data_IF_814202631538
#
_entry.id   IF_814202631538
#
_cell.length_a   1.000
_cell.length_b   1.000
_cell.length_c   1.000
_cell.angle_alpha   90.00
_cell.angle_beta   90.00
_cell.angle_gamma   90.00
#
_symmetry.space_group_name_H-M   'P 1'
#
loop_
_entity.id
_entity.type
_entity.pdbx_description
1 polymer ?
#
# COMPACT_ATOMS: atom_id res chain seq x y z
N UNK A 1 35.46 -14.89 -37.74
CA UNK A 1 33.59 -14.92 -38.14
C UNK A 1 33.04 -15.18 -36.76
N UNK A 2 33.39 -13.26 -36.07
CA UNK A 2 32.44 -12.71 -36.29
C UNK A 2 30.95 -12.62 -34.87
N UNK A 3 31.69 -11.86 -34.08
CA UNK A 3 30.60 -12.34 -33.01
C UNK A 3 30.56 -10.21 -32.51
N UNK A 4 28.92 -10.11 -33.48
CA UNK A 4 28.82 -8.66 -33.42
C UNK A 4 28.10 -8.53 -32.27
N UNK A 5 28.95 -8.01 -31.22
CA UNK A 5 28.84 -7.33 -30.02
C UNK A 5 28.10 -5.66 -30.36
N UNK A 6 26.47 -5.80 -31.04
CA UNK A 6 26.15 -4.46 -31.01
C UNK A 6 25.47 -3.99 -29.90
N UNK A 7 26.49 -3.13 -29.19
CA UNK A 7 26.28 -2.66 -28.01
C UNK A 7 26.29 -1.20 -28.28
N UNK A 8 25.29 -0.63 -28.73
CA UNK A 8 24.72 0.79 -28.97
C UNK A 8 23.59 0.68 -28.39
N UNK A 9 23.40 0.77 -27.45
CA UNK A 9 22.43 0.77 -26.57
C UNK A 9 22.19 2.87 -26.37
N UNK A 10 21.23 2.86 -27.38
CA UNK A 10 20.95 4.10 -27.86
C UNK A 10 20.43 4.92 -26.31
N UNK A 11 21.59 6.03 -26.38
CA UNK A 11 21.64 6.95 -24.71
C UNK A 11 20.35 7.89 -25.21
N UNK A 12 19.39 7.98 -25.72
CA UNK A 12 18.50 8.50 -26.15
C UNK A 12 17.96 9.13 -24.64
N UNK A 13 18.43 9.99 -23.70
CA UNK A 13 18.05 10.49 -22.80
C UNK A 13 17.04 11.70 -23.20
N UNK A 14 15.88 11.31 -22.04
CA UNK A 14 14.65 12.12 -22.32
C UNK A 14 14.81 13.51 -22.18
N UNK A 15 16.08 14.30 -21.88
CA UNK A 15 16.42 16.00 -22.04
C UNK A 15 16.33 15.70 -23.60
N UNK A 16 17.36 15.12 -24.08
CA UNK A 16 17.82 15.31 -25.90
C UNK A 16 16.36 15.97 -26.22
N UNK A 17 15.03 15.11 -26.00
CA UNK A 17 13.62 15.82 -26.76
C UNK A 17 13.22 16.67 -26.88
N UNK A 18 13.20 17.35 -25.31
CA UNK A 18 13.09 18.75 -25.51
C UNK A 18 13.38 19.60 -25.67
N UNK A 19 14.84 19.18 -25.50
CA UNK A 19 16.38 20.20 -26.78
C UNK A 19 15.81 20.05 -28.07
N UNK A 20 15.57 18.95 -28.46
CA UNK A 20 15.12 19.04 -30.25
C UNK A 20 13.86 19.80 -30.73
N UNK A 21 12.95 19.84 -29.43
CA UNK A 21 11.63 20.13 -29.75
C UNK A 21 11.80 21.36 -29.69
N UNK A 22 12.28 21.78 -28.47
CA UNK A 22 12.83 23.55 -28.63
C UNK A 22 13.46 24.37 -29.90
N UNK A 23 14.11 23.32 -29.81
CA UNK A 23 14.97 23.70 -31.56
C UNK A 23 14.43 23.66 -32.75
N UNK A 24 13.26 22.57 -32.38
CA UNK A 24 12.77 22.56 -34.03
C UNK A 24 11.35 23.68 -33.92
N UNK A 25 11.19 23.68 -33.04
CA UNK A 25 9.67 25.33 -32.34
C UNK A 25 10.26 26.42 -32.92
N UNK A 26 11.97 26.35 -32.57
CA UNK A 26 12.84 27.74 -33.03
C UNK A 26 12.78 28.07 -34.34
N UNK A 27 13.06 27.03 -35.12
CA UNK A 27 13.43 26.71 -36.48
C UNK A 27 12.33 27.09 -36.77
N UNK A 28 11.23 26.97 -37.00
CA UNK A 28 10.13 27.05 -37.50
C UNK A 28 9.52 27.97 -37.19
N UNK A 29 9.20 28.72 -35.62
CA UNK A 29 8.73 30.05 -35.54
C UNK A 29 9.86 31.47 -36.60
N UNK A 30 10.90 31.08 -36.50
CA UNK A 30 11.96 32.19 -37.47
C UNK A 30 11.33 32.14 -39.16
N UNK A 31 10.85 31.05 -39.41
CA UNK A 31 10.38 30.67 -40.67
C UNK A 31 9.36 31.38 -40.99
N UNK A 32 8.21 30.79 -40.30
CA UNK A 32 6.79 31.81 -40.22
C UNK A 32 6.99 33.57 -40.18
N UNK A 33 7.42 33.58 -38.91
CA UNK A 33 7.29 34.89 -38.22
C UNK A 33 8.35 35.67 -39.40
N UNK A 34 9.87 35.47 -39.99
CA UNK A 34 10.71 36.35 -40.44
C UNK A 34 10.68 37.57 -40.52
N UNK A 35 11.58 38.05 -38.87
CA UNK A 35 11.71 39.00 -38.54
C UNK A 35 12.63 39.95 -39.30
N UNK A 36 12.33 41.09 -39.23
CA UNK A 36 13.24 41.88 -40.18
C UNK A 36 14.69 42.60 -38.84
N UNK A 37 13.95 42.22 -37.52
CA UNK A 37 15.00 42.78 -36.58
C UNK A 37 15.38 41.99 -35.88
N UNK A 38 16.85 41.87 -35.42
CA UNK A 38 17.69 41.12 -34.45
C UNK A 38 16.87 40.77 -33.13
N UNK A 39 16.41 41.98 -32.46
CA UNK A 39 16.15 41.96 -30.95
C UNK A 39 14.92 40.99 -31.24
N UNK A 40 13.57 41.07 -32.15
CA UNK A 40 12.65 40.01 -32.02
C UNK A 40 13.16 38.42 -32.14
N UNK A 41 13.98 38.14 -33.28
CA UNK A 41 14.77 37.17 -33.49
C UNK A 41 15.27 36.97 -31.89
N UNK A 42 15.72 37.27 -31.07
CA UNK A 42 16.66 36.72 -30.01
C UNK A 42 15.56 36.75 -28.66
N UNK A 43 14.19 37.62 -29.07
CA UNK A 43 13.45 37.18 -27.76
C UNK A 43 12.68 35.98 -27.83
N UNK A 44 12.33 36.06 -29.54
CA UNK A 44 11.53 34.60 -29.51
C UNK A 44 12.23 33.38 -29.77
N UNK A 45 13.73 33.14 -29.94
CA UNK A 45 14.33 32.05 -29.55
C UNK A 45 14.61 31.77 -27.86
N UNK A 46 14.49 32.60 -27.44
CA UNK A 46 14.46 32.91 -25.59
C UNK A 46 13.41 32.91 -24.64
N UNK A 47 12.25 32.90 -25.83
CA UNK A 47 10.94 32.93 -25.46
C UNK A 47 10.24 31.41 -25.29
N UNK A 48 11.25 30.44 -26.53
CA UNK A 48 10.69 29.00 -27.24
C UNK A 48 11.50 28.09 -26.18
N UNK A 49 12.75 28.61 -25.86
CA UNK A 49 13.91 27.77 -25.02
C UNK A 49 13.07 27.61 -23.39
N UNK A 50 13.19 28.89 -23.40
CA UNK A 50 12.32 28.68 -21.91
C UNK A 50 11.18 27.80 -21.73
N UNK A 51 10.06 28.14 -22.38
CA UNK A 51 9.32 27.27 -22.19
C UNK A 51 9.45 25.62 -22.48
N UNK A 52 10.35 25.34 -23.26
CA UNK A 52 11.74 23.85 -23.41
C UNK A 52 12.21 23.09 -21.85
N UNK A 53 12.25 24.14 -21.23
CA UNK A 53 12.96 24.21 -19.79
C UNK A 53 11.94 23.81 -18.87
N UNK A 54 10.67 24.74 -19.07
CA UNK A 54 9.80 24.88 -17.84
C UNK A 54 9.17 23.52 -18.34
N UNK A 55 8.95 23.09 -19.69
CA UNK A 55 8.24 21.59 -19.70
C UNK A 55 9.38 20.16 -19.30
N UNK A 56 10.55 20.28 -19.37
CA UNK A 56 11.59 19.34 -18.97
C UNK A 56 11.34 19.53 -17.15
N UNK A 57 11.47 20.78 -16.67
CA UNK A 57 11.37 20.79 -14.87
C UNK A 57 10.18 20.22 -14.53
N UNK A 58 9.04 20.26 -15.27
CA UNK A 58 7.38 19.93 -14.81
C UNK A 58 7.83 18.51 -15.25
N UNK A 59 8.21 18.11 -16.67
CA UNK A 59 8.70 16.10 -16.80
C UNK A 59 9.32 15.44 -15.60
N UNK A 60 10.85 16.20 -15.30
CA UNK A 60 11.72 15.78 -14.30
C UNK A 60 10.80 15.56 -12.59
N UNK A 61 9.76 16.86 -12.40
CA UNK A 61 9.52 16.66 -11.37
C UNK A 61 7.69 15.48 -11.26
N UNK A 62 7.37 15.40 -12.55
CA UNK A 62 5.94 14.51 -12.52
C UNK A 62 7.14 12.96 -12.89
N UNK A 63 7.86 12.50 -13.18
CA UNK A 63 8.39 11.50 -13.57
C UNK A 63 8.94 10.79 -12.20
N UNK A 64 9.39 10.93 -11.07
CA UNK A 64 9.06 10.63 -9.53
C UNK A 64 7.83 9.89 -9.36
N UNK A 65 6.91 10.28 -9.41
CA UNK A 65 5.53 10.10 -9.21
C UNK A 65 4.83 8.96 -10.47
N UNK A 66 5.60 8.92 -11.67
CA UNK A 66 5.01 7.64 -12.50
C UNK A 66 6.23 6.48 -11.97
N UNK A 67 7.47 7.04 -11.72
CA UNK A 67 8.05 5.48 -11.56
C UNK A 67 8.08 4.93 -10.81
N UNK A 68 8.66 3.68 -10.70
CA UNK A 68 7.78 2.55 -9.61
C UNK A 68 8.87 2.69 -8.48
N UNK A 69 10.10 3.70 -8.73
CA UNK A 69 11.04 3.07 -7.38
C UNK A 69 10.71 4.27 -6.42
N UNK A 70 9.67 4.81 -6.54
CA UNK A 70 8.94 5.72 -5.29
C UNK A 70 8.19 5.08 -4.44
N UNK A 71 7.68 4.07 -5.62
CA UNK A 71 6.72 2.61 -4.26
C UNK A 71 7.66 2.23 -3.58
N UNK A 72 8.83 1.58 -4.25
CA UNK A 72 9.63 1.15 -3.38
C UNK A 72 10.50 1.35 -1.77
N UNK A 73 10.60 3.04 -2.48
CA UNK A 73 10.98 3.65 -1.01
C UNK A 73 9.78 3.98 0.07
N UNK A 74 8.38 4.20 -0.37
CA UNK A 74 7.60 4.22 0.19
C UNK A 74 7.25 2.59 0.82
N UNK A 75 8.16 1.45 0.49
CA UNK A 75 7.36 0.48 0.92
C UNK A 75 8.37 0.12 1.57
N UNK A 76 10.15 0.58 1.90
CA UNK A 76 10.44 0.48 2.60
C UNK A 76 10.51 1.71 4.32
N UNK A 77 9.93 2.49 3.42
CA UNK A 77 9.78 3.67 4.72
C UNK A 77 8.15 2.85 5.87
N UNK A 78 6.89 2.25 5.21
CA UNK A 78 6.47 1.20 5.90
C UNK A 78 6.94 0.21 6.35
N UNK A 79 7.63 -0.75 5.76
CA UNK A 79 8.39 -1.78 6.79
C UNK A 79 9.09 -1.27 7.83
N UNK A 80 10.05 0.04 7.76
CA UNK A 80 10.47 0.20 9.00
C UNK A 80 9.16 0.67 10.26
N UNK A 81 7.88 0.75 9.97
CA UNK A 81 7.12 1.40 11.00
C UNK A 81 6.77 -0.33 11.37
N UNK A 82 6.20 -0.47 10.34
CA UNK A 82 5.88 -2.01 10.53
C UNK A 82 6.62 -2.79 11.21
N UNK A 83 8.21 -2.98 11.36
CA UNK A 83 8.78 -3.10 12.25
C UNK A 83 9.09 -3.14 13.55
N UNK A 84 8.72 -1.66 13.98
CA UNK A 84 8.32 -0.98 15.02
C UNK A 84 7.41 -1.70 15.79
N UNK A 85 6.26 -1.94 15.40
CA UNK A 85 5.07 -2.51 15.24
C UNK A 85 4.89 -4.05 15.56
N UNK A 86 5.35 -4.60 14.86
CA UNK A 86 6.28 -6.10 14.90
C UNK A 86 7.20 -6.60 16.08
N UNK A 87 8.07 -5.62 16.80
CA UNK A 87 8.41 -5.09 17.99
C UNK A 87 7.23 -5.13 19.22
N UNK A 88 6.71 -4.28 19.63
CA UNK A 88 6.11 -4.36 20.06
C UNK A 88 4.57 -5.11 20.53
N UNK A 89 4.54 -5.52 19.59
CA UNK A 89 3.76 -7.23 19.47
C UNK A 89 4.24 -7.91 20.22
N UNK A 90 5.33 -8.51 19.72
CA UNK A 90 6.51 -9.45 19.91
C UNK A 90 6.80 -9.10 22.01
N UNK A 91 6.98 -7.74 22.45
CA UNK A 91 7.38 -7.89 23.41
C UNK A 91 5.80 -7.77 24.84
N UNK A 92 4.57 -7.14 24.07
CA UNK A 92 3.63 -7.89 25.13
C UNK A 92 3.00 -9.29 24.89
N UNK A 93 3.04 -9.76 23.84
CA UNK A 93 3.34 -10.84 23.82
C UNK A 93 4.00 -12.03 24.65
N UNK A 94 5.04 -11.41 24.53
CA UNK A 94 6.22 -11.93 25.94
C UNK A 94 5.65 -11.83 27.62
N UNK A 95 5.24 -10.51 27.52
CA UNK A 95 4.32 -9.89 29.33
C UNK A 95 3.76 -11.01 29.01
N UNK A 96 2.62 -11.00 28.17
CA UNK A 96 1.34 -11.73 28.64
C UNK A 96 1.35 -13.59 29.68
N UNK A 97 2.42 -13.82 28.47
CA UNK A 97 3.12 -15.12 28.61
C UNK A 97 4.13 -15.38 29.80
N UNK A 98 4.84 -14.23 30.44
CA UNK A 98 5.40 -14.27 31.94
C UNK A 98 3.96 -13.86 32.77
N UNK A 99 3.29 -13.25 32.64
CA UNK A 99 2.17 -13.07 33.49
C UNK A 99 1.50 -14.56 33.94
N UNK A 100 1.07 -15.31 32.65
CA UNK A 100 0.35 -16.72 32.74
C UNK A 100 1.40 -17.24 33.47
N UNK A 101 2.71 -17.23 33.77
CA UNK A 101 3.80 -18.10 34.01
C UNK A 101 3.70 -18.05 36.01
N UNK A 102 3.82 -16.17 35.79
CA UNK A 102 3.61 -15.97 37.62
C UNK A 102 2.63 -16.46 37.96
N UNK A 103 1.21 -16.58 37.30
CA UNK A 103 0.32 -16.36 38.23
C UNK A 103 0.06 -18.61 38.11
N UNK A 104 0.98 -19.19 36.95
CA UNK A 104 1.09 -20.61 37.55
C UNK A 104 1.81 -20.86 39.00
N UNK A 105 3.08 -19.84 39.07
CA UNK A 105 3.60 -20.05 40.14
C UNK A 105 3.60 -19.53 41.28
N UNK A 106 1.78 -19.15 41.61
CA UNK A 106 1.02 -18.41 42.71
C UNK A 106 1.71 -16.98 42.96
N UNK A 107 2.48 -16.78 42.41
CA UNK A 107 3.08 -15.22 42.39
C UNK A 107 1.79 -14.18 41.99
N UNK A 108 0.87 -14.39 41.38
CA UNK A 108 -0.25 -13.36 41.36
C UNK A 108 -1.70 -14.12 41.27
N UNK A 109 -2.40 -13.15 42.01
CA UNK A 109 -3.92 -13.69 42.35
C UNK A 109 -4.52 -13.77 40.56
N UNK A 110 -5.74 -14.90 40.94
CA UNK A 110 -6.35 -14.79 39.88
C UNK A 110 -7.27 -13.87 40.01
N UNK A 111 -8.09 -12.50 40.27
CA UNK A 111 -8.25 -11.76 40.36
C UNK A 111 -7.63 -10.55 39.59
N UNK A 112 -6.31 -9.98 39.89
CA UNK A 112 -5.54 -9.18 39.45
C UNK A 112 -4.83 -10.00 38.09
N UNK A 113 -4.49 -11.44 38.15
CA UNK A 113 -4.21 -11.40 36.25
C UNK A 113 -5.67 -11.71 35.68
N UNK A 114 -6.47 -11.61 36.09
CA UNK A 114 -7.70 -11.06 34.84
C UNK A 114 -7.72 -9.72 34.07
N UNK A 115 -7.55 -8.63 35.19
CA UNK A 115 -7.52 -7.45 34.80
C UNK A 115 -6.24 -7.16 34.14
N UNK A 116 -5.26 -7.51 34.91
CA UNK A 116 -4.21 -7.49 33.68
C UNK A 116 -3.88 -8.36 32.51
N UNK A 117 -4.13 -9.37 32.56
CA UNK A 117 -4.24 -9.88 31.04
C UNK A 117 -5.36 -9.83 30.33
N UNK A 118 -6.44 -8.84 30.76
CA UNK A 118 -7.08 -8.31 29.99
C UNK A 118 -6.80 -7.25 29.11
N UNK A 119 -6.43 -5.86 29.90
CA UNK A 119 -5.59 -4.86 29.24
C UNK A 119 -4.44 -5.10 28.22
N UNK A 120 -3.70 -6.30 28.76
CA UNK A 120 -2.53 -6.62 27.92
C UNK A 120 -3.07 -7.49 26.17
N UNK A 121 -3.94 -8.14 26.28
CA UNK A 121 -4.78 -8.98 25.63
C UNK A 121 -5.71 -7.46 24.66
N UNK A 122 -6.24 -6.64 25.04
CA UNK A 122 -6.48 -5.37 24.51
C UNK A 122 -5.95 -4.67 23.29
N UNK A 123 -4.58 -4.47 24.32
CA UNK A 123 -3.23 -3.86 23.63
C UNK A 123 -2.72 -4.99 22.37
N UNK A 124 -2.90 -5.95 22.58
CA UNK A 124 -2.52 -7.36 21.82
C UNK A 124 -3.18 -6.98 20.10
N UNK A 125 -4.75 -6.84 20.35
CA UNK A 125 -5.68 -7.18 19.28
C UNK A 125 -5.67 -5.99 18.65
N UNK A 126 -4.94 -4.78 18.78
CA UNK A 126 -4.93 -3.21 18.52
C UNK A 126 -3.82 -3.34 17.58
N UNK A 127 -2.26 -3.67 18.16
CA UNK A 127 -1.27 -4.05 17.01
C UNK A 127 -1.60 -4.59 15.86
N UNK A 128 -2.16 -6.19 16.62
CA UNK A 128 -2.25 -7.16 15.50
C UNK A 128 -3.38 -6.27 14.25
N UNK A 129 -4.31 -5.75 14.43
CA UNK A 129 -4.93 -4.90 13.51
C UNK A 129 -4.66 -4.03 12.92
N UNK A 130 -3.78 -3.36 13.24
CA UNK A 130 -2.48 -1.99 13.29
C UNK A 130 -1.99 -2.40 11.62
N UNK A 131 -1.29 -4.03 12.16
CA UNK A 131 -0.24 -4.62 11.39
C UNK A 131 -1.61 -5.20 10.67
N UNK A 132 -2.33 -5.75 10.06
CA UNK A 132 -3.32 -5.96 9.15
C UNK A 132 -3.64 -5.26 8.26
N UNK A 133 -4.19 -3.99 8.91
CA UNK A 133 -4.54 -3.04 7.84
C UNK A 133 -3.25 -2.36 6.84
N UNK A 134 -1.84 -2.25 7.32
CA UNK A 134 -0.97 -2.21 6.79
C UNK A 134 -0.25 -3.16 5.51
N UNK A 135 -1.27 -3.89 5.09
CA UNK A 135 -1.03 -4.99 4.36
C UNK A 135 -2.46 -4.69 3.41
N UNK A 136 -2.40 -3.04 2.45
CA UNK A 136 -3.54 -3.01 1.26
C UNK A 136 -2.81 -3.86 -0.39
N UNK A 137 -2.07 -4.76 -0.23
CA UNK A 137 -1.51 -5.97 -1.45
C UNK A 137 -2.09 -7.44 -1.69
N UNK A 138 -2.35 -8.05 -0.39
CA UNK A 138 -1.79 -9.22 -0.10
C UNK A 138 -3.29 -9.71 -0.70
N UNK A 139 -4.64 -8.79 -0.52
CA UNK A 139 -5.86 -9.12 -1.05
C UNK A 139 -6.26 -9.09 -2.19
N UNK A 140 -5.78 -8.11 -2.90
CA UNK A 140 -5.93 -8.09 -4.47
C UNK A 140 -5.19 -9.13 -5.03
N UNK A 141 -3.97 -9.09 -4.56
CA UNK A 141 -3.21 -10.29 -5.22
C UNK A 141 -3.81 -11.98 -5.00
N UNK A 142 -4.33 -12.30 -3.80
CA UNK A 142 -5.07 -13.34 -3.20
C UNK A 142 -6.63 -13.36 -4.52
N UNK A 143 -7.16 -12.34 -4.46
CA UNK A 143 -8.47 -12.49 -5.34
C UNK A 143 -7.98 -12.49 -6.61
N UNK A 144 -6.51 -11.83 -7.22
CA UNK A 144 -6.39 -12.16 -8.51
C UNK A 144 -5.87 -14.05 -8.74
N UNK A 145 -5.25 -14.49 -7.73
CA UNK A 145 -4.94 -15.38 -7.46
C UNK A 145 -6.02 -16.44 -7.34
N UNK A 146 -6.89 -15.91 -6.71
CA UNK A 146 -8.49 -17.18 -6.79
C UNK A 146 -8.58 -17.50 -7.93
N UNK A 147 -9.45 -16.04 -8.81
CA UNK A 147 -9.52 -15.92 -10.24
C UNK A 147 -8.93 -16.82 -11.22
N UNK A 148 -7.79 -16.47 -10.87
CA UNK A 148 -7.10 -17.42 -11.90
C UNK A 148 -7.58 -19.17 -11.78
N UNK A 149 -7.26 -19.56 -10.34
CA UNK A 149 -7.55 -20.73 -10.00
C UNK A 149 -8.50 -21.32 -10.04
N UNK A 150 -9.98 -20.75 -10.08
CA UNK A 150 -10.96 -20.76 -10.30
C UNK A 150 -11.40 -20.92 -11.66
N UNK A 151 -10.88 -20.49 -12.44
CA UNK A 151 -11.44 -20.13 -13.61
C UNK A 151 -13.07 -19.65 -13.83
N UNK A 152 -13.31 -18.38 -13.01
CA UNK A 152 -14.37 -17.82 -12.66
C UNK A 152 -14.15 -16.54 -13.09
N UNK A 153 -14.83 -16.23 -13.84
CA UNK A 153 -15.14 -14.50 -14.37
C UNK A 153 -15.43 -13.67 -13.27
N UNK A 154 -15.28 -12.24 -13.15
CA UNK A 154 -15.55 -11.64 -12.55
C UNK A 154 -16.98 -11.44 -12.18
N UNK A 155 -17.85 -11.76 -12.95
CA UNK A 155 -19.12 -11.94 -12.65
C UNK A 155 -19.82 -12.90 -11.68
N UNK A 156 -18.97 -14.11 -11.92
CA UNK A 156 -19.30 -15.44 -10.81
C UNK A 156 -18.98 -15.14 -9.36
N UNK A 157 -17.59 -14.11 -9.17
CA UNK A 157 -17.14 -13.56 -8.29
C UNK A 157 -18.63 -12.99 -6.96
N UNK A 158 -19.03 -11.69 -8.20
CA UNK A 158 -20.26 -11.37 -7.64
C UNK A 158 -21.49 -11.70 -7.22
N UNK A 159 -21.74 -13.05 -7.94
CA UNK A 159 -22.67 -14.11 -7.56
C UNK A 159 -22.73 -14.66 -6.51
N UNK A 160 -21.37 -15.05 -6.25
CA UNK A 160 -21.62 -15.61 -5.21
C UNK A 160 -20.97 -15.47 -3.95
N UNK A 161 -21.15 -13.84 -3.51
CA UNK A 161 -21.40 -13.11 -2.10
C UNK A 161 -22.57 -13.30 -2.04
N UNK A 162 -23.06 -13.97 -1.10
CA UNK A 162 -24.40 -14.56 -0.51
C UNK A 162 -25.08 -13.25 0.03
N UNK A 163 -25.82 -13.15 -1.19
CA UNK A 163 -27.24 -12.04 -1.16
C UNK A 163 -28.09 -12.98 -0.24
N UNK A 164 -28.55 -12.59 1.34
CA UNK A 164 -29.54 -13.70 1.85
C UNK A 164 -29.27 -13.39 3.08
N UNK A 165 -30.04 -12.28 3.43
CA UNK A 165 -30.30 -11.28 5.20
C UNK A 165 -30.67 -12.89 6.21
N UNK A 166 -29.92 -13.89 6.49
CA UNK A 166 -29.60 -14.93 7.73
C UNK A 166 -29.39 -14.03 8.79
N UNK A 167 -30.38 -13.96 10.04
CA UNK A 167 -29.92 -12.98 11.10
C UNK A 167 -28.36 -13.38 11.77
N UNK A 168 -27.72 -12.67 11.82
CA UNK A 168 -26.25 -12.79 12.41
C UNK A 168 -26.77 -13.38 14.22
N UNK A 169 -26.52 -14.42 14.67
CA UNK A 169 -26.78 -14.18 16.19
C UNK A 169 -26.29 -13.20 16.94
N UNK A 170 -26.56 -12.61 18.02
CA UNK A 170 -25.96 -11.36 18.90
C UNK A 170 -25.66 -12.46 20.31
N UNK A 171 -24.05 -12.22 20.26
CA UNK A 171 -23.50 -12.88 21.80
C UNK A 171 -24.61 -12.13 23.06
N UNK A 172 -24.88 -12.89 24.02
CA UNK A 172 -25.44 -12.96 25.09
C UNK A 172 -24.18 -12.11 26.02
N UNK A 173 -23.43 -12.44 25.81
CA UNK A 173 -22.87 -12.14 27.30
C UNK A 173 -22.04 -11.07 26.75
N UNK A 174 -21.71 -9.92 25.53
CA UNK A 174 -21.53 -8.83 25.16
C UNK A 174 -22.12 -7.71 24.03
N UNK A 175 -23.06 -8.24 23.45
CA UNK A 175 -24.24 -7.58 22.18
C UNK A 175 -23.38 -7.66 21.29
N UNK A 176 -22.38 -8.30 20.98
CA UNK A 176 -21.41 -8.21 19.79
C UNK A 176 -22.28 -8.97 18.91
N UNK A 177 -22.68 -8.22 17.07
CA UNK A 177 -23.18 -9.46 16.06
C UNK A 177 -22.19 -10.46 15.77
N UNK A 178 -22.27 -11.63 15.63
CA UNK A 178 -21.41 -12.78 15.17
C UNK A 178 -21.80 -13.21 13.51
N UNK A 179 -20.94 -13.45 13.32
CA UNK A 179 -21.18 -14.63 11.88
C UNK A 179 -21.39 -15.75 12.03
N UNK A 180 -22.87 -15.82 10.85
CA UNK A 180 -23.76 -17.37 10.85
C UNK A 180 -23.32 -18.66 11.35
N UNK A 181 -21.92 -19.20 11.15
CA UNK A 181 -20.78 -19.95 11.42
C UNK A 181 -20.11 -19.66 12.72
N UNK A 182 -20.43 -18.46 13.02
CA UNK A 182 -19.37 -18.53 14.80
C UNK A 182 -19.86 -19.20 16.08
N UNK A 183 -18.97 -20.14 16.27
CA UNK A 183 -19.36 -21.16 17.25
C UNK A 183 -18.63 -20.32 19.04
N UNK A 184 -17.74 -19.09 18.73
CA UNK A 184 -17.65 -18.23 19.29
C UNK A 184 -17.56 -16.77 19.19
N UNK A 185 -17.43 -15.90 20.11
CA UNK A 185 -18.01 -14.61 19.85
C UNK A 185 -16.91 -13.77 19.39
N UNK A 186 -16.86 -12.92 18.08
CA UNK A 186 -15.59 -12.38 18.04
C UNK A 186 -15.01 -11.02 18.72
N UNK A 187 -16.12 -10.59 19.33
CA UNK A 187 -15.78 -9.49 20.39
C UNK A 187 -15.58 -10.51 21.87
N UNK A 188 -15.86 -10.82 22.59
CA UNK A 188 -15.23 -11.38 23.74
C UNK A 188 -14.84 -12.81 24.22
N UNK A 189 -15.14 -13.55 22.64
CA UNK A 189 -14.60 -15.01 22.83
C UNK A 189 -15.61 -16.21 23.61
N UNK A 190 -16.49 -15.65 24.26
CA UNK A 190 -17.76 -16.47 24.64
C UNK A 190 -18.04 -17.48 23.79
N UNK A 191 -18.45 -18.66 24.06
CA UNK A 191 -19.17 -19.95 23.11
C UNK A 191 -20.51 -19.25 22.79
N UNK A 192 -20.84 -19.69 21.59
CA UNK A 192 -22.50 -19.24 21.12
C UNK A 192 -23.00 -20.62 20.94
N UNK A 193 -22.37 -21.53 21.06
CA UNK A 193 -23.38 -22.89 21.04
C UNK A 193 -24.22 -23.32 22.57
N UNK A 194 -25.38 -23.23 23.07
CA UNK A 194 -25.78 -23.32 24.14
C UNK A 194 -25.28 -25.10 24.54
N UNK A 195 -25.53 -24.67 26.23
CA UNK A 195 -25.36 -26.51 26.60
C UNK A 195 -26.67 -27.29 26.36
N UNK A 196 -26.18 -28.66 25.69
CA UNK A 196 -27.52 -29.17 26.05
C UNK A 196 -27.73 -29.65 27.63
#
# INVERSE_FOLDING_TARGET
MSSETSTEARSFRPWHLFVLVGLLASTVGVLVIRPDDPVVLALLVAAIGSAAWVGFTLYRTLWPLAAPEFQDRAEIIAGRTRAALEREKTLVLRALKELEFDRAMGKVAPADFQDMSGRLRARAITLMQQLDIAQPGFREEIERELARRLGMTEAELRASRPAGAARSPVCAACGTANDLDARFCKGCGASLEAPA
#
